data_IF_375839089184
#
_entry.id   IF_375839089184
#
_cell.length_a   1.000
_cell.length_b   1.000
_cell.length_c   1.000
_cell.angle_alpha   90.00
_cell.angle_beta   90.00
_cell.angle_gamma   90.00
#
_symmetry.space_group_name_H-M   'P 1'
#
loop_
_entity.id
_entity.type
_entity.pdbx_description
1 polymer ?
#
# COMPACT_ATOMS: atom_id res chain seq x y z
N UNK A 1 18.90 -8.87 -8.12
CA UNK A 1 19.67 -7.53 -7.88
C UNK A 1 20.05 -7.47 -6.51
N UNK A 2 21.30 -7.40 -6.12
CA UNK A 2 21.52 -6.72 -4.27
C UNK A 2 21.40 -5.48 -4.75
N UNK A 3 21.11 -4.87 -3.38
CA UNK A 3 20.17 -3.54 -3.21
C UNK A 3 22.02 -2.78 -2.93
N UNK A 4 22.05 -1.85 -3.66
CA UNK A 4 23.91 -1.32 -3.61
C UNK A 4 24.07 -0.82 -2.10
N UNK A 5 25.19 -0.52 -1.55
CA UNK A 5 25.86 -0.60 -0.39
C UNK A 5 24.56 1.09 0.00
N UNK A 6 24.75 1.78 -0.86
CA UNK A 6 24.37 3.05 -0.39
C UNK A 6 22.41 3.19 -0.52
N UNK A 7 21.96 2.29 -0.83
CA UNK A 7 20.40 1.85 -0.75
C UNK A 7 20.43 0.87 0.49
N UNK A 8 21.33 0.32 1.17
CA UNK A 8 21.33 -0.38 2.64
C UNK A 8 21.55 0.65 3.40
N UNK A 9 22.41 1.70 3.45
CA UNK A 9 22.64 2.64 4.22
C UNK A 9 21.69 3.72 4.58
N UNK A 10 20.71 4.25 3.43
CA UNK A 10 19.40 4.97 3.54
C UNK A 10 18.47 3.98 4.45
N UNK A 11 18.13 2.64 3.93
CA UNK A 11 17.10 1.62 5.25
C UNK A 11 17.74 2.40 6.46
N UNK A 12 19.00 2.39 7.19
CA UNK A 12 18.89 2.15 8.18
C UNK A 12 19.20 3.49 8.96
N UNK A 13 19.08 4.74 8.46
CA UNK A 13 19.32 6.34 8.67
C UNK A 13 17.82 6.36 8.83
N UNK A 14 16.79 5.77 8.40
CA UNK A 14 15.23 6.44 7.84
C UNK A 14 14.42 5.49 9.13
N UNK A 15 14.94 4.97 9.86
CA UNK A 15 14.05 4.16 11.07
C UNK A 15 13.57 5.07 11.35
N UNK A 16 13.88 5.96 12.04
CA UNK A 16 13.61 7.36 13.02
C UNK A 16 12.97 8.41 12.57
N UNK A 17 12.49 8.28 10.89
CA UNK A 17 12.04 9.30 10.44
C UNK A 17 10.88 8.89 9.64
N UNK A 18 10.30 7.67 10.18
CA UNK A 18 9.42 7.16 8.70
C UNK A 18 7.74 8.19 8.73
N UNK A 19 7.52 8.69 10.45
CA UNK A 19 6.22 10.16 10.30
C UNK A 19 6.99 11.27 9.31
N UNK A 20 8.16 11.96 9.49
CA UNK A 20 8.95 12.33 8.42
C UNK A 20 8.18 12.42 6.73
N UNK A 21 8.28 11.28 6.35
CA UNK A 21 8.75 10.71 4.76
C UNK A 21 6.70 10.68 4.09
N UNK A 22 5.97 10.64 5.89
CA UNK A 22 4.33 10.72 5.23
C UNK A 22 3.84 12.17 6.16
N UNK A 23 4.65 13.61 5.99
CA UNK A 23 4.38 14.64 6.41
C UNK A 23 4.23 15.49 4.73
N UNK A 24 3.46 16.32 5.07
CA UNK A 24 2.99 17.64 4.60
C UNK A 24 4.67 18.15 3.87
N UNK A 25 5.43 18.43 4.57
CA UNK A 25 6.44 18.70 4.11
C UNK A 25 7.25 17.65 2.89
N UNK A 26 7.73 16.41 3.45
CA UNK A 26 8.33 15.65 2.58
C UNK A 26 7.30 15.43 1.44
N UNK A 27 5.80 15.59 1.47
CA UNK A 27 4.81 15.41 -0.39
C UNK A 27 5.21 16.14 -0.69
N UNK A 28 5.34 18.28 -0.47
CA UNK A 28 6.04 18.90 -1.09
C UNK A 28 7.11 18.97 -1.92
N UNK A 29 8.48 18.43 -0.88
CA UNK A 29 9.07 17.78 -1.47
C UNK A 29 9.22 17.23 -2.63
N UNK A 30 9.16 15.90 -2.10
CA UNK A 30 8.62 14.90 -3.88
C UNK A 30 7.94 15.69 -4.89
N UNK A 31 6.48 16.15 -4.33
CA UNK A 31 5.66 16.99 -6.04
C UNK A 31 6.88 17.85 -6.82
N UNK A 32 7.88 18.68 -5.66
CA UNK A 32 8.63 19.76 -6.09
C UNK A 32 9.73 19.28 -7.46
N UNK A 33 10.08 17.93 -7.03
CA UNK A 33 10.95 17.01 -8.03
C UNK A 33 10.88 16.20 -8.82
N UNK A 34 9.38 16.69 -9.27
CA UNK A 34 8.31 15.53 -10.03
C UNK A 34 8.37 14.59 -10.17
N UNK A 35 8.87 13.82 -8.98
CA UNK A 35 8.65 12.36 -8.73
C UNK A 35 7.63 11.51 -9.11
N UNK A 36 7.52 10.56 -9.81
CA UNK A 36 6.31 9.80 -10.45
C UNK A 36 6.81 8.18 -9.87
N UNK A 37 6.07 7.31 -9.33
CA UNK A 37 6.17 6.59 -9.47
C UNK A 37 6.80 5.79 -7.54
N UNK A 38 7.54 4.52 -7.51
CA UNK A 38 7.75 3.85 -6.58
C UNK A 38 8.54 5.20 -5.40
N UNK A 39 8.04 4.98 -4.12
CA UNK A 39 8.86 6.09 -3.28
C UNK A 39 10.22 5.91 -3.17
N UNK A 40 10.64 7.06 -3.17
CA UNK A 40 12.69 6.87 -2.72
C UNK A 40 12.76 6.61 -1.41
N UNK A 41 12.22 6.54 -0.34
CA UNK A 41 11.92 6.38 1.51
C UNK A 41 10.97 5.19 1.61
N UNK A 42 10.97 4.08 2.25
CA UNK A 42 10.47 2.94 2.60
C UNK A 42 11.33 2.29 3.87
N UNK A 43 10.18 1.51 4.50
CA UNK A 43 10.50 0.72 5.51
C UNK A 43 10.13 -0.44 5.78
N UNK A 44 9.53 -1.18 4.76
CA UNK A 44 8.95 -2.49 4.74
C UNK A 44 9.45 -3.32 4.30
N UNK A 45 8.77 -4.44 3.90
CA UNK A 45 9.42 -5.89 3.48
C UNK A 45 8.67 -6.66 2.12
N UNK A 46 8.72 -6.43 1.16
CA UNK A 46 7.40 -7.47 0.25
C UNK A 46 7.88 -8.29 0.86
N UNK A 47 6.88 -9.29 1.17
CA UNK A 47 6.48 -11.15 1.52
C UNK A 47 7.19 -11.96 0.60
N UNK A 48 6.81 -11.63 -0.76
CA UNK A 48 7.77 -12.48 -1.75
C UNK A 48 8.93 -12.46 -1.24
N UNK A 49 9.85 -11.47 -1.15
CA UNK A 49 11.39 -11.64 -0.45
C UNK A 49 11.42 -12.85 0.55
N UNK A 50 10.33 -12.98 1.52
CA UNK A 50 10.96 -13.73 2.60
C UNK A 50 10.14 -15.08 2.01
N UNK A 51 9.34 -15.30 1.36
CA UNK A 51 9.58 -16.33 0.85
C UNK A 51 10.49 -16.89 -0.44
N UNK A 52 11.25 -16.13 -1.01
CA UNK A 52 12.31 -16.81 -1.57
C UNK A 52 13.44 -17.11 -0.79
N UNK A 53 13.14 -16.55 0.21
CA UNK A 53 14.50 -17.15 1.08
C UNK A 53 13.94 -18.27 2.10
N UNK A 54 12.39 -18.33 1.82
CA UNK A 54 12.03 -20.13 2.60
C UNK A 54 10.73 -20.24 2.14
N UNK A 55 11.17 -21.20 0.70
CA UNK A 55 10.12 -21.21 -0.09
C UNK A 55 9.30 -22.54 0.24
N UNK A 56 9.59 -23.44 1.16
CA UNK A 56 8.52 -24.63 1.50
C UNK A 56 8.07 -24.60 2.84
N UNK A 57 8.18 -23.68 3.21
CA UNK A 57 7.76 -22.91 5.00
C UNK A 57 6.51 -22.09 4.38
N UNK A 58 6.28 -21.16 2.99
CA UNK A 58 5.36 -20.15 2.37
C UNK A 58 4.66 -20.67 1.46
N UNK A 59 5.29 -21.93 0.83
CA UNK A 59 4.46 -21.81 -0.75
C UNK A 59 2.84 -21.89 -1.16
N UNK A 60 2.48 -22.72 0.12
CA UNK A 60 1.30 -23.00 0.31
C UNK A 60 0.10 -21.00 0.24
N UNK A 61 1.22 -20.79 1.12
CA UNK A 61 -0.04 -19.31 1.27
C UNK A 61 0.48 -18.51 -0.37
N UNK A 62 1.44 -18.32 -0.32
CA UNK A 62 2.29 -17.83 -1.29
C UNK A 62 1.29 -18.01 -2.68
N UNK A 63 1.39 -19.45 -3.25
CA UNK A 63 0.72 -19.63 -4.21
C UNK A 63 -1.33 -19.40 -3.97
N UNK A 64 -1.94 -19.74 -2.85
CA UNK A 64 -2.93 -19.48 -2.83
C UNK A 64 -3.41 -17.44 -3.14
N UNK A 65 -2.71 -17.08 -2.31
CA UNK A 65 -2.54 -15.69 -2.44
C UNK A 65 -2.39 -14.87 -4.05
N UNK A 66 -1.40 -15.35 -4.61
CA UNK A 66 -1.29 -15.17 -6.20
C UNK A 66 -1.80 -15.83 -7.02
N UNK A 67 -2.78 -17.04 -6.72
CA UNK A 67 -3.44 -17.53 -7.88
C UNK A 67 -5.38 -18.02 -7.24
N UNK A 68 -5.35 -18.16 -6.70
CA UNK A 68 -6.60 -18.64 -6.13
C UNK A 68 -7.12 -17.05 -5.30
N UNK A 69 -6.73 -16.77 -4.50
CA UNK A 69 -7.42 -15.85 -3.55
C UNK A 69 -8.05 -14.70 -4.42
N UNK A 70 -7.63 -14.25 -5.54
CA UNK A 70 -8.28 -13.06 -6.24
C UNK A 70 -9.34 -13.33 -7.19
N UNK A 71 -8.50 -14.60 -7.90
CA UNK A 71 -10.54 -15.19 -8.03
C UNK A 71 -11.41 -15.30 -7.54
N UNK A 72 -11.38 -15.50 -6.36
CA UNK A 72 -12.57 -16.02 -5.34
C UNK A 72 -13.14 -14.98 -5.14
N UNK A 73 -12.86 -13.75 -5.40
CA UNK A 73 -12.98 -12.49 -4.77
C UNK A 73 -13.35 -11.40 -6.22
N UNK A 74 -13.85 -12.28 -7.56
CA UNK A 74 -13.40 -11.51 -8.96
C UNK A 74 -12.93 -10.54 -9.07
N UNK A 75 -11.22 -10.31 -8.53
CA UNK A 75 -10.06 -9.67 -8.20
C UNK A 75 -9.35 -10.23 -9.68
N UNK A 76 -8.57 -9.45 -10.51
CA UNK A 76 -7.68 -9.68 -12.03
C UNK A 76 -6.41 -10.76 -11.28
N UNK A 77 -6.04 -10.01 -10.46
CA UNK A 77 -4.51 -10.21 -9.94
C UNK A 77 -4.27 -9.47 -8.26
N UNK A 78 -3.46 -10.64 -7.62
CA UNK A 78 -2.73 -9.36 -7.06
C UNK A 78 -2.14 -8.10 -7.01
N UNK A 79 -1.91 -6.65 -5.99
CA UNK A 79 -1.01 -6.04 -6.26
C UNK A 79 0.10 -5.74 -5.59
N UNK A 80 0.25 -5.76 -4.27
CA UNK A 80 0.68 -5.82 -3.36
C UNK A 80 0.69 -7.19 -2.00
N UNK A 81 2.09 -7.32 -1.48
CA UNK A 81 1.78 -8.09 -0.47
C UNK A 81 3.01 -7.94 0.91
N UNK A 82 2.85 -6.63 1.74
CA UNK A 82 4.07 -6.04 2.61
C UNK A 82 4.13 -6.29 4.06
N UNK A 83 4.64 -6.37 4.57
CA UNK A 83 5.02 -6.30 5.80
C UNK A 83 5.72 -5.21 6.61
N UNK A 84 5.16 -4.08 7.56
CA UNK A 84 5.36 -2.75 7.96
C UNK A 84 6.14 -3.48 9.24
N UNK A 85 7.41 -3.24 9.85
CA UNK A 85 7.51 -3.37 11.19
C UNK A 85 7.10 -2.15 11.97
N UNK A 86 6.97 -2.60 13.63
CA UNK A 86 7.39 -0.95 14.19
C UNK A 86 8.01 0.56 13.54
N UNK A 87 7.64 1.43 13.13
CA UNK A 87 8.49 2.17 12.85
C UNK A 87 8.23 2.54 11.30
N UNK A 88 7.79 1.28 10.82
CA UNK A 88 7.00 1.17 9.21
C UNK A 88 6.76 1.82 8.14
N UNK A 89 7.29 1.89 7.56
CA UNK A 89 6.23 3.36 6.26
C UNK A 89 6.61 2.94 4.67
N UNK A 90 5.94 3.61 3.98
CA UNK A 90 6.10 3.56 2.89
C UNK A 90 6.21 5.07 2.77
N UNK A 91 6.95 6.34 2.12
CA UNK A 91 7.01 7.34 1.88
C UNK A 91 5.85 7.64 0.30
N UNK A 92 6.00 9.02 0.51
CA UNK A 92 4.75 9.63 -0.43
C UNK A 92 5.11 9.14 -1.58
N UNK A 93 4.39 8.74 -2.54
CA UNK A 93 4.46 8.51 -3.95
C UNK A 93 3.59 8.25 -4.49
N UNK A 94 3.44 7.62 -5.81
CA UNK A 94 2.15 7.23 -6.59
C UNK A 94 2.61 6.08 -7.45
N UNK A 95 1.10 5.59 -7.77
CA UNK A 95 1.66 4.11 -8.61
C UNK A 95 2.02 4.17 -10.20
N UNK A 96 2.84 5.45 -10.47
CA UNK A 96 2.99 5.53 -12.03
C UNK A 96 1.84 5.49 -12.89
N UNK A 97 2.53 4.62 -14.06
CA UNK A 97 0.93 4.21 -15.17
C UNK A 97 0.45 2.56 -14.61
N UNK A 98 0.72 2.25 -13.42
CA UNK A 98 -0.54 1.19 -12.74
C UNK A 98 -1.62 1.60 -12.11
N UNK A 99 -2.45 2.16 -13.19
CA UNK A 99 -3.94 2.80 -13.01
C UNK A 99 -4.80 1.27 -12.60
N UNK A 100 -5.29 1.25 -11.52
CA UNK A 100 -6.44 0.16 -11.01
C UNK A 100 -7.43 0.67 -10.06
N UNK A 101 -8.39 0.11 -10.10
CA UNK A 101 -9.15 0.15 -8.75
C UNK A 101 -8.55 -0.85 -7.98
N UNK A 102 -8.30 -0.65 -6.47
CA UNK A 102 -7.25 -1.54 -5.83
C UNK A 102 -8.41 -1.88 -4.27
N UNK A 103 -8.40 -3.29 -3.75
CA UNK A 103 -9.10 -3.06 -2.75
C UNK A 103 -7.81 -3.51 -1.69
N UNK A 104 -7.40 -2.52 -0.84
CA UNK A 104 -6.38 -2.78 0.69
C UNK A 104 -6.71 -3.58 1.45
N UNK A 105 -6.57 -4.86 1.95
CA UNK A 105 -6.63 -5.11 3.17
C UNK A 105 -5.24 -5.16 3.93
N UNK A 106 -6.32 -4.31 5.39
CA UNK A 106 -4.75 -3.88 6.06
C UNK A 106 -5.18 -4.66 7.59
N UNK A 107 -3.93 -5.69 7.91
CA UNK A 107 -4.11 -6.06 9.72
C UNK A 107 -3.14 -5.14 10.34
N UNK A 108 -3.69 -4.53 11.43
CA UNK A 108 -2.95 -3.04 12.32
C UNK A 108 -2.62 -4.40 13.54
N UNK A 109 -1.32 -5.09 14.43
CA UNK A 109 -1.74 -5.36 15.08
C UNK A 109 -2.53 -4.73 16.62
N UNK A 110 -2.35 -2.96 16.28
CA UNK A 110 -3.61 -2.29 17.70
C UNK A 110 -3.64 -1.25 17.39
N UNK A 111 -3.54 -1.18 15.80
CA UNK A 111 -4.30 -0.22 15.23
C UNK A 111 -3.35 1.05 14.99
N UNK A 112 -2.10 1.38 15.60
CA UNK A 112 -1.07 2.80 15.87
C UNK A 112 -0.51 3.13 14.19
N UNK A 113 -0.96 3.10 13.36
CA UNK A 113 -1.15 3.29 12.30
C UNK A 113 -1.82 4.29 11.42
N UNK A 114 -1.86 4.85 10.19
CA UNK A 114 -2.84 5.33 9.30
C UNK A 114 -1.71 5.10 7.87
N UNK A 115 -2.70 5.48 6.94
CA UNK A 115 -3.10 5.71 5.37
C UNK A 115 -3.24 6.61 5.18
N UNK A 116 -2.40 7.71 4.18
CA UNK A 116 -2.53 9.16 3.97
C UNK A 116 -2.44 8.96 2.59
N UNK A 117 -3.57 10.12 1.98
CA UNK A 117 -3.60 10.17 0.68
C UNK A 117 -3.98 12.06 0.34
N UNK A 118 -3.69 12.13 -0.84
CA UNK A 118 -3.90 13.41 -1.21
C UNK A 118 -5.29 13.51 -1.92
N UNK A 119 -5.92 14.79 -1.07
CA UNK A 119 -7.19 14.68 -2.35
C UNK A 119 -6.77 15.98 -3.00
N UNK A 120 -7.03 15.62 -4.70
CA UNK A 120 -6.25 16.43 -5.26
C UNK A 120 -7.72 17.47 -5.79
N UNK A 121 -8.79 17.59 -5.31
CA UNK A 121 -9.67 18.60 -5.00
C UNK A 121 -9.58 19.80 -4.32
N UNK A 122 -9.10 19.17 -3.01
CA UNK A 122 -8.92 20.06 -2.02
C UNK A 122 -7.32 20.60 -1.51
N UNK A 123 -6.25 19.97 -2.14
CA UNK A 123 -5.08 19.92 -1.90
C UNK A 123 -4.99 19.27 -0.48
N UNK A 124 -5.73 18.70 0.66
CA UNK A 124 -5.44 18.79 1.75
C UNK A 124 -5.58 17.30 2.13
N UNK A 125 -4.51 16.53 3.04
CA UNK A 125 -3.86 15.74 3.22
C UNK A 125 -4.80 14.67 4.12
N UNK A 126 -5.72 13.70 3.59
CA UNK A 126 -6.62 12.95 3.96
C UNK A 126 -6.02 12.16 5.06
N UNK A 127 -5.87 11.74 6.16
CA UNK A 127 -5.30 10.73 6.97
C UNK A 127 -6.24 9.47 7.34
N UNK A 128 -6.33 8.69 7.12
CA UNK A 128 -6.82 7.37 7.27
C UNK A 128 -6.53 6.93 8.32
N UNK A 129 -6.75 6.37 10.20
CA UNK A 129 -6.20 5.52 11.01
C UNK A 129 -6.58 4.55 10.33
N UNK A 130 -5.69 3.36 10.89
CA UNK A 130 -5.60 1.91 11.56
C UNK A 130 -6.85 1.64 12.05
N UNK A 131 -7.48 1.15 12.12
CA UNK A 131 -8.13 -0.40 12.99
C UNK A 131 -7.10 -1.41 13.99
N UNK A 132 -7.27 -1.36 15.01
CA UNK A 132 -6.65 -3.25 15.33
C UNK A 132 -7.90 -4.26 14.61
N UNK A 133 -6.49 -5.04 14.19
CA UNK A 133 -6.94 -6.11 13.63
C UNK A 133 -7.29 -5.87 12.00
N UNK A 134 -8.02 -6.74 11.28
CA UNK A 134 -8.34 -6.79 9.42
C UNK A 134 -9.19 -6.00 9.42
N UNK A 135 -9.12 -4.62 8.51
CA UNK A 135 -9.64 -3.79 7.83
C UNK A 135 -9.70 -3.76 6.24
N UNK A 136 -10.40 -3.38 5.09
CA UNK A 136 -10.21 -3.52 4.39
C UNK A 136 -10.93 -1.99 3.64
N UNK A 137 -10.27 -1.80 2.18
CA UNK A 137 -10.44 -0.22 1.81
C UNK A 137 -10.27 -0.10 0.52
N UNK A 138 -11.12 0.21 0.06
CA UNK A 138 -11.05 0.90 -1.84
C UNK A 138 -10.40 1.48 -1.91
N UNK A 139 -9.64 1.63 -3.16
CA UNK A 139 -8.63 2.75 -3.64
C UNK A 139 -8.96 3.18 -5.37
N UNK A 140 -9.52 4.28 -6.22
CA UNK A 140 -8.80 3.85 -7.38
C UNK A 140 -7.50 4.99 -7.69
N UNK A 141 -6.42 4.17 -8.03
CA UNK A 141 -4.93 4.68 -8.49
C UNK A 141 -5.33 5.16 -9.89
N UNK A 142 -5.06 6.41 -9.83
CA UNK A 142 -5.04 7.02 -11.45
C UNK A 142 -3.75 6.46 -12.46
N UNK A 143 -3.59 7.07 -13.31
CA UNK A 143 -2.19 7.14 -14.34
C UNK A 143 -1.39 8.46 -13.88
N UNK A 144 -0.08 9.09 -14.27
CA UNK A 144 0.38 9.71 -13.74
C UNK A 144 -0.29 11.28 -14.91
N UNK A 145 -0.51 10.62 -15.80
CA UNK A 145 -0.99 12.04 -16.46
C UNK A 145 -2.59 12.16 -16.48
N UNK A 146 -3.47 11.55 -15.34
CA UNK A 146 -4.59 11.65 -14.93
C UNK A 146 -4.54 12.05 -13.59
N UNK A 147 -4.96 13.68 -13.84
CA UNK A 147 -4.57 15.13 -12.57
C UNK A 147 -6.02 14.59 -11.49
N UNK A 148 -7.01 14.29 -12.19
CA UNK A 148 -7.89 14.21 -10.88
C UNK A 148 -7.94 12.67 -10.25
N UNK A 149 -7.44 11.89 -11.11
CA UNK A 149 -7.15 10.90 -10.22
C UNK A 149 -5.62 10.02 -9.63
N UNK A 150 -5.12 10.93 -9.71
CA UNK A 150 -3.67 10.52 -9.80
C UNK A 150 -3.22 10.71 -7.92
N UNK A 151 -3.26 9.42 -7.77
CA UNK A 151 -3.36 9.25 -5.76
C UNK A 151 -2.09 9.80 -5.01
N UNK A 152 -1.51 10.68 -4.94
CA UNK A 152 -0.44 10.47 -4.03
C UNK A 152 -0.61 10.02 -2.80
N UNK A 153 0.10 8.55 -1.60
CA UNK A 153 -0.53 8.68 -1.10
C UNK A 153 1.26 7.82 -0.54
N UNK A 154 0.66 7.61 1.21
CA UNK A 154 1.81 7.21 2.37
C UNK A 154 1.46 6.01 3.46
N UNK A 155 1.73 5.91 3.68
CA UNK A 155 1.26 4.82 5.02
C UNK A 155 2.64 5.12 6.07
N UNK A 156 1.94 4.78 7.71
CA UNK A 156 2.90 4.51 8.70
C UNK A 156 2.49 3.55 9.33
N UNK A 157 3.25 3.17 10.63
CA UNK A 157 2.77 2.08 11.94
C UNK A 157 3.84 2.43 12.59
N UNK A 158 3.06 2.18 14.17
CA UNK A 158 3.85 1.96 15.37
C UNK A 158 4.08 0.90 15.68
N UNK A 159 3.07 0.09 15.27
CA UNK A 159 3.15 -1.23 15.15
C UNK A 159 3.21 -2.18 14.23
N UNK A 160 3.60 -3.73 14.42
CA UNK A 160 3.26 -4.50 13.46
C UNK A 160 2.04 -4.47 12.24
N UNK A 161 1.94 -4.34 10.98
CA UNK A 161 1.83 -3.88 9.65
C UNK A 161 1.56 -5.07 8.85
N UNK A 162 0.04 -5.70 8.41
CA UNK A 162 0.32 -6.34 6.78
C UNK A 162 -0.46 -5.70 6.12
N UNK A 163 0.03 -5.53 4.72
CA UNK A 163 -1.12 -4.96 3.62
C UNK A 163 -0.82 -6.03 2.64
N UNK A 164 -1.96 -6.38 2.02
CA UNK A 164 -2.12 -6.89 0.77
C UNK A 164 -3.08 -6.11 -0.03
N UNK A 165 -3.12 -6.07 -1.21
CA UNK A 165 -4.06 -5.35 -2.15
C UNK A 165 -4.16 -6.64 -3.55
N UNK A 166 -5.54 -6.48 -4.11
CA UNK A 166 -6.16 -6.84 -5.31
C UNK A 166 -6.19 -5.54 -6.02
N UNK A 167 -6.16 -5.88 -7.52
CA UNK A 167 -6.35 -4.92 -8.39
C UNK A 167 -8.11 -5.49 -9.20
N UNK A 168 -8.55 -4.76 -9.55
CA UNK A 168 -9.85 -4.85 -10.41
C UNK A 168 -9.93 -3.69 -11.51
N UNK A 169 -10.04 -4.36 -12.87
CA UNK A 169 -10.06 -3.84 -14.36
C UNK A 169 -11.30 -2.91 -14.24
N UNK A 170 -12.50 -3.31 -13.53
CA UNK A 170 -13.90 -3.12 -14.40
C UNK A 170 -14.21 -2.49 -12.22
N UNK A 171 -14.42 -1.61 -12.68
CA UNK A 171 -15.40 -0.66 -11.28
C UNK A 171 -16.71 -1.29 -10.94
N UNK A 172 -17.52 -1.62 -12.20
CA UNK A 172 -18.69 -2.14 -12.00
C UNK A 172 -18.80 -3.67 -11.14
N UNK A 173 -17.37 -3.94 -11.06
CA UNK A 173 -17.22 -5.38 -10.54
C UNK A 173 -17.01 -5.02 -9.27
N UNK A 174 -16.13 -4.50 -9.13
CA UNK A 174 -15.98 -3.38 -7.38
C UNK A 174 -16.93 -3.43 -7.02
N UNK A 175 -18.07 -2.53 -7.52
CA UNK A 175 -18.99 -1.94 -6.71
C UNK A 175 -20.03 -3.24 -6.25
N UNK A 176 -20.36 -4.25 -7.40
CA UNK A 176 -20.99 -5.54 -6.58
C UNK A 176 -20.45 -6.15 -5.82
N UNK A 177 -18.90 -6.59 -5.68
CA UNK A 177 -18.29 -7.04 -4.58
C UNK A 177 -18.13 -5.95 -2.77
N UNK A 178 -18.03 -4.74 -3.09
CA UNK A 178 -18.61 -3.91 -2.47
C UNK A 178 -19.69 -4.14 -1.32
N UNK A 179 -20.93 -4.10 -2.61
CA UNK A 179 -22.08 -4.15 -2.02
C UNK A 179 -22.57 -6.05 -1.60
N UNK A 180 -22.04 -6.98 -1.98
CA UNK A 180 -21.89 -8.15 -1.12
C UNK A 180 -21.37 -8.14 0.12
N UNK A 181 -19.95 -7.52 0.48
CA UNK A 181 -19.55 -7.68 1.38
C UNK A 181 -20.22 -6.33 2.35
N UNK A 182 -21.20 -5.38 2.20
CA UNK A 182 -21.82 -4.43 3.24
C UNK A 182 -23.02 -5.70 3.23
N UNK A 183 -23.76 -5.91 2.67
CA UNK A 183 -25.03 -6.57 2.85
C UNK A 183 -25.43 -7.57 3.78
N UNK A 184 -24.18 -8.28 4.21
CA UNK A 184 -24.23 -9.19 5.39
C UNK A 184 -24.02 -8.48 6.74
N UNK A 185 -23.99 -7.08 6.76
CA UNK A 185 -23.79 -6.75 7.94
C UNK A 185 -25.34 -6.46 8.71
N UNK A 186 -26.26 -6.62 8.89
CA UNK A 186 -27.54 -6.97 8.84
C UNK A 186 -27.90 -8.28 10.32
#
# INVERSE_FOLDING_TARGET
>A
HSLSRRQRQMCIRDRDNGEYYCSREYLNDVMSREHVGFPDAYYNTAISHAFEKNPNKWKWFFEYYKYEFPPEIGAKHNALLNYYPPGGFIGWHTNWNASAYQMLFTYSLNGNGYFNYLDNKTNEIVTIPDKKGWQCRWFHFGEKNDPDNHCWHSAYTSCDRFTMAVKFDDLNYLHDVIEDLTSNDD
#
